data_IF_688993400373
#
_entry.id   IF_688993400373
#
_cell.length_a   1.000
_cell.length_b   1.000
_cell.length_c   1.000
_cell.angle_alpha   90.00
_cell.angle_beta   90.00
_cell.angle_gamma   90.00
#
_symmetry.space_group_name_H-M   'P 1'
#
loop_
_entity.id
_entity.type
_entity.pdbx_description
1 polymer ?
#
# COMPACT_ATOMS: atom_id res chain seq x y z
N UNK A 1 -3.11 -23.08 15.09
CA UNK A 1 -3.09 -21.42 15.80
C UNK A 1 -4.52 -21.35 15.28
N UNK A 2 -5.81 -20.60 15.69
CA UNK A 2 -6.57 -19.94 14.92
C UNK A 2 -6.45 -18.43 14.15
N UNK A 3 -6.54 -18.34 12.81
CA UNK A 3 -6.48 -17.15 12.37
C UNK A 3 -6.89 -15.93 12.90
N UNK A 4 -6.08 -14.82 12.76
CA UNK A 4 -6.42 -13.41 13.91
C UNK A 4 -8.47 -13.33 13.61
N UNK A 5 -8.90 -12.63 14.08
CA UNK A 5 -10.59 -12.07 13.28
C UNK A 5 -10.66 -11.44 12.06
N UNK A 6 -9.14 -10.48 11.65
CA UNK A 6 -9.17 -9.49 10.70
C UNK A 6 -8.54 -10.70 9.04
N UNK A 7 -8.09 -11.92 9.42
CA UNK A 7 -7.47 -12.47 8.31
C UNK A 7 -8.06 -12.68 6.89
N UNK A 8 -8.04 -12.69 5.91
CA UNK A 8 -8.61 -12.45 4.63
C UNK A 8 -9.37 -10.89 4.02
N UNK A 9 -9.22 -9.85 5.28
CA UNK A 9 -9.74 -8.49 5.33
C UNK A 9 -8.61 -7.92 4.54
N UNK A 10 -8.88 -6.65 3.68
CA UNK A 10 -7.89 -5.57 3.25
C UNK A 10 -8.13 -4.56 4.68
N UNK A 11 -6.35 -4.60 4.89
CA UNK A 11 -6.21 -3.59 6.17
C UNK A 11 -5.78 -2.37 5.81
N UNK A 12 -5.15 -2.28 4.59
CA UNK A 12 -4.46 -0.99 4.15
C UNK A 12 -4.43 -0.87 2.55
N UNK A 13 -4.18 0.14 2.03
CA UNK A 13 -3.98 0.80 0.61
C UNK A 13 -2.85 1.85 0.55
N UNK A 14 -2.12 1.42 -0.78
CA UNK A 14 -1.25 2.10 -1.06
C UNK A 14 -1.26 2.48 -2.46
N UNK A 15 -1.17 3.90 -2.84
CA UNK A 15 -1.18 4.38 -4.01
C UNK A 15 0.56 4.63 -4.42
N UNK A 16 1.05 3.69 -5.40
CA UNK A 16 2.42 4.29 -5.92
C UNK A 16 2.03 5.16 -6.98
N UNK A 17 2.94 6.18 -7.16
CA UNK A 17 2.81 7.10 -8.39
C UNK A 17 4.36 7.78 -8.66
N UNK A 18 4.37 8.24 -10.17
CA UNK A 18 5.15 8.78 -10.28
C UNK A 18 5.78 9.87 -9.80
N UNK A 19 4.39 10.74 -9.55
CA UNK A 19 4.43 12.18 -9.11
C UNK A 19 3.52 12.74 -8.21
N UNK A 20 4.05 12.33 -6.56
CA UNK A 20 3.05 11.94 -5.72
C UNK A 20 2.85 13.69 -5.11
N UNK A 21 2.87 14.59 -5.28
CA UNK A 21 2.90 15.41 -5.43
C UNK A 21 1.24 16.46 -6.28
N UNK A 22 1.26 16.02 -7.18
CA UNK A 22 -0.02 15.99 -8.36
C UNK A 22 -1.22 15.33 -7.69
N UNK A 23 -0.43 13.87 -7.50
CA UNK A 23 -1.56 12.94 -6.98
C UNK A 23 -2.13 13.26 -5.29
N UNK A 24 -1.57 13.80 -4.34
CA UNK A 24 -1.71 14.43 -3.30
C UNK A 24 -2.92 15.63 -3.25
N UNK A 25 -2.48 16.68 -4.75
CA UNK A 25 -3.50 17.41 -4.81
C UNK A 25 -4.80 17.24 -5.67
N UNK A 26 -5.00 16.33 -6.36
CA UNK A 26 -6.25 15.13 -7.37
C UNK A 26 -6.43 15.20 -6.06
N UNK A 27 -6.30 13.73 -4.98
CA UNK A 27 -7.24 12.97 -4.05
C UNK A 27 -7.72 14.10 -3.04
N UNK A 28 -6.77 15.20 -2.48
CA UNK A 28 -7.00 16.10 -2.05
C UNK A 28 -8.76 16.77 -2.34
N UNK A 29 -8.52 16.70 -3.72
CA UNK A 29 -9.66 17.78 -4.00
C UNK A 29 -10.78 17.11 -4.14
N UNK A 30 -10.66 15.98 -5.01
CA UNK A 30 -11.80 14.65 -5.17
C UNK A 30 -12.65 14.03 -3.92
N UNK A 31 -11.94 13.74 -3.03
CA UNK A 31 -12.24 13.11 -1.39
C UNK A 31 -12.29 14.09 -0.78
N UNK A 32 -11.86 14.85 -0.61
CA UNK A 32 -11.17 15.80 0.79
C UNK A 32 -10.34 15.12 1.86
N UNK A 33 -10.24 14.09 0.92
CA UNK A 33 -9.02 13.66 2.59
C UNK A 33 -8.19 14.78 2.78
N UNK A 34 -7.62 14.23 3.83
CA UNK A 34 -6.43 14.92 4.77
C UNK A 34 -4.97 13.89 3.86
N UNK A 35 -3.78 15.06 4.44
CA UNK A 35 -2.61 14.24 4.11
C UNK A 35 -2.06 14.57 4.73
N UNK A 36 -0.74 13.73 5.11
CA UNK A 36 -0.18 14.33 6.52
C UNK A 36 1.33 13.40 5.58
N UNK A 37 2.52 14.07 5.15
CA UNK A 37 3.73 13.94 4.63
C UNK A 37 4.06 13.40 6.41
N UNK A 38 4.94 12.09 6.27
CA UNK A 38 5.87 11.33 7.32
C UNK A 38 6.80 11.39 6.99
N UNK A 39 7.85 12.46 7.77
CA UNK A 39 9.42 12.35 8.19
C UNK A 39 10.42 11.52 8.78
N UNK A 40 9.41 10.41 9.93
CA UNK A 40 10.05 9.35 10.29
C UNK A 40 10.78 8.47 9.39
N UNK A 41 10.46 8.18 8.40
CA UNK A 41 10.73 6.78 7.09
C UNK A 41 11.73 7.18 6.82
N UNK A 42 12.47 5.91 6.17
CA UNK A 42 13.84 6.23 4.93
C UNK A 42 13.25 6.47 3.63
N UNK A 43 12.15 6.71 3.34
CA UNK A 43 11.60 6.98 1.86
C UNK A 43 10.51 8.21 2.23
N UNK A 44 10.61 8.72 1.37
CA UNK A 44 9.19 9.95 1.04
C UNK A 44 7.79 9.31 0.92
N UNK A 45 6.87 9.81 2.17
CA UNK A 45 5.27 8.91 2.57
C UNK A 45 4.52 10.29 3.00
N UNK A 46 3.70 9.69 2.57
CA UNK A 46 2.31 10.97 2.63
C UNK A 46 1.44 9.75 2.94
N UNK A 47 0.49 10.40 4.48
CA UNK A 47 -0.60 9.49 4.92
C UNK A 47 -1.66 9.97 4.79
N UNK A 48 -3.17 9.17 3.74
CA UNK A 48 -4.14 9.85 3.90
C UNK A 48 -5.51 9.29 4.75
N UNK A 49 -5.76 10.43 5.23
CA UNK A 49 -7.08 9.98 6.28
C UNK A 49 -8.10 10.46 5.70
N UNK A 50 -9.37 9.90 6.23
CA UNK A 50 -10.51 10.30 6.11
C UNK A 50 -11.81 10.41 7.54
N UNK A 51 -11.97 11.52 7.22
CA UNK A 51 -12.78 11.68 8.71
C UNK A 51 -11.31 11.99 9.67
N UNK A 52 -10.46 12.32 9.69
CA UNK A 52 -9.48 11.88 10.61
C UNK A 52 -8.57 10.92 10.86
N UNK A 53 -9.32 9.33 10.57
CA UNK A 53 -9.13 8.27 10.36
C UNK A 53 -7.95 8.00 9.12
N UNK A 54 -6.73 7.32 9.79
CA UNK A 54 -5.51 6.76 8.70
C UNK A 54 -6.48 5.75 7.25
N UNK A 55 -6.02 5.91 6.63
CA UNK A 55 -7.00 5.19 5.11
C UNK A 55 -5.82 4.71 4.36
N UNK A 56 -5.16 5.24 3.28
CA UNK A 56 -4.10 5.11 2.89
C UNK A 56 -2.67 5.57 2.79
N UNK A 57 -2.01 4.95 2.31
CA UNK A 57 -0.78 5.37 1.97
C UNK A 57 -0.43 6.55 0.22
N UNK A 58 0.63 6.90 0.60
CA UNK A 58 0.96 7.83 -0.93
C UNK A 58 2.29 7.75 -0.65
N UNK A 59 2.89 6.82 -1.63
CA UNK A 59 4.40 6.95 -2.08
C UNK A 59 5.14 6.91 -3.50
N UNK A 60 6.44 7.07 -3.61
CA UNK A 60 6.50 7.29 -5.04
C UNK A 60 6.96 5.63 -5.48
N UNK A 61 6.60 5.24 -6.58
CA UNK A 61 6.97 3.96 -7.79
C UNK A 61 8.39 4.05 -7.87
N UNK A 62 8.91 2.83 -7.08
CA UNK A 62 10.63 2.68 -7.49
C UNK A 62 10.90 2.74 -8.83
N UNK A 63 11.78 3.38 -8.99
CA UNK A 63 12.85 3.12 -10.28
C UNK A 63 13.31 1.88 -11.22
N UNK A 64 13.73 0.81 -9.95
CA UNK A 64 13.81 -0.53 -10.50
C UNK A 64 12.21 -1.29 -10.80
N UNK A 65 10.91 -0.57 -10.32
CA UNK A 65 9.53 -1.19 -10.80
C UNK A 65 9.27 -0.64 -11.76
N UNK A 66 9.69 0.61 -12.37
CA UNK A 66 9.29 1.43 -13.54
C UNK A 66 9.84 0.95 -14.64
N UNK A 67 11.33 0.59 -14.14
CA UNK A 67 11.95 0.00 -15.39
C UNK A 67 11.39 -1.46 -15.88
N UNK A 68 11.43 -2.17 -14.67
CA UNK A 68 10.29 -4.07 -14.90
C UNK A 68 8.95 -3.57 -15.58
N UNK A 69 8.96 -2.46 -16.13
CA UNK A 69 7.17 -2.43 -16.79
C UNK A 69 6.23 -2.27 -15.68
N UNK A 70 6.93 -1.41 -14.48
CA UNK A 70 5.67 -0.93 -13.23
C UNK A 70 4.79 0.38 -13.89
N UNK A 71 3.80 0.36 -13.56
CA UNK A 71 2.85 1.51 -13.53
C UNK A 71 2.38 2.29 -12.20
N UNK A 72 1.82 3.36 -12.35
CA UNK A 72 0.99 3.92 -11.19
C UNK A 72 0.08 3.05 -10.90
N UNK A 73 -0.52 2.98 -9.67
CA UNK A 73 -1.81 2.24 -8.96
C UNK A 73 -1.51 1.99 -7.61
N UNK A 74 -3.27 1.93 -7.37
CA UNK A 74 -3.63 1.40 -6.04
C UNK A 74 -3.08 -0.42 -5.47
N UNK A 75 -2.15 -0.25 -4.22
CA UNK A 75 -1.93 -1.78 -3.55
C UNK A 75 -2.80 -2.14 -2.60
N UNK A 76 -3.48 -2.97 -3.01
CA UNK A 76 -4.63 -3.68 -1.20
C UNK A 76 -3.53 -4.18 -0.87
N UNK A 77 -3.41 -4.32 0.72
CA UNK A 77 -2.89 -5.10 1.62
C UNK A 77 -3.88 -6.07 2.49
N UNK A 78 -3.52 -7.19 2.46
CA UNK A 78 -4.46 -8.01 3.12
C UNK A 78 -4.38 -8.78 4.60
N UNK A 79 -5.11 -8.75 5.55
CA UNK A 79 -4.34 -9.24 6.95
C UNK A 79 -4.53 -10.60 6.82
N UNK A 80 -2.90 -11.32 7.25
CA UNK A 80 -3.11 -12.80 7.48
C UNK A 80 -2.22 -12.80 9.05
N UNK A 81 -2.11 -14.06 9.20
CA UNK A 81 -1.93 -14.85 10.65
C UNK A 81 -0.49 -13.99 10.80
N UNK A 82 -0.07 -14.87 9.44
CA UNK A 82 1.70 -15.16 9.39
C UNK A 82 1.97 -14.69 7.95
N UNK A 83 2.72 -13.64 7.67
CA UNK A 83 3.28 -13.55 6.38
C UNK A 83 4.05 -14.71 5.60
N UNK A 84 4.98 -15.33 6.38
CA UNK A 84 5.83 -16.42 5.74
C UNK A 84 4.74 -17.27 5.13
N UNK A 85 3.98 -18.02 6.48
CA UNK A 85 3.28 -19.34 6.15
C UNK A 85 2.14 -18.81 4.77
N UNK A 86 1.61 -17.85 4.96
CA UNK A 86 0.88 -17.12 4.02
C UNK A 86 1.31 -16.74 2.51
N UNK A 87 2.65 -16.75 2.58
CA UNK A 87 3.66 -16.22 1.11
C UNK A 87 3.90 -17.49 0.95
N UNK A 88 4.05 -18.48 1.73
CA UNK A 88 4.33 -20.01 1.51
C UNK A 88 2.98 -20.81 0.85
N UNK A 89 1.92 -20.33 1.32
CA UNK A 89 0.36 -21.01 0.95
C UNK A 89 -0.05 -20.68 -1.02
N UNK A 90 0.51 -19.47 -0.77
CA UNK A 90 0.36 -18.55 -1.67
C UNK A 90 0.85 -19.08 -3.39
N UNK A 91 2.43 -19.37 -2.94
CA UNK A 91 3.35 -20.17 -4.27
C UNK A 91 2.19 -21.89 -4.06
N UNK A 92 2.11 -22.46 -3.20
CA UNK A 92 1.56 -23.87 -3.28
C UNK A 92 0.38 -23.75 -4.16
N UNK A 93 -0.60 -22.76 -4.36
CA UNK A 93 -1.77 -22.46 -4.98
C UNK A 93 -1.48 -21.68 -6.31
N UNK A 94 -0.40 -21.77 -6.66
CA UNK A 94 0.10 -21.13 -7.80
C UNK A 94 0.43 -19.48 -8.17
N UNK A 95 0.61 -18.91 -7.26
CA UNK A 95 0.78 -17.48 -6.77
C UNK A 95 2.24 -17.75 -7.19
N UNK A 96 2.88 -16.00 -6.76
CA UNK A 96 4.30 -15.59 -7.18
C UNK A 96 5.11 -14.64 -5.90
N UNK A 97 5.86 -15.11 -4.83
CA UNK A 97 6.31 -13.77 -4.43
C UNK A 97 7.25 -12.94 -5.28
N UNK A 98 6.82 -11.96 -5.05
CA UNK A 98 7.58 -10.89 -5.95
C UNK A 98 8.52 -10.00 -4.69
N UNK A 99 8.73 -10.08 -3.81
CA UNK A 99 9.65 -9.52 -2.53
C UNK A 99 9.68 -10.72 -1.90
N UNK A 100 10.84 -11.18 -1.02
CA UNK A 100 10.71 -11.64 0.21
C UNK A 100 11.56 -11.35 1.23
#
# INVERSE_FOLDING_TARGET
>A
MSAPATAGRFIWHELMTTDMAAAEAFYRAVTGWEAEALHHLDVPYTRFAMAGRPAAGLMALPAAALDQGGRPGWIGHVAVGDVDVAAAMAQDLGGRVHVA
#
